data_IF_476393651247
#
_entry.id   IF_476393651247
#
_cell.length_a   1.000
_cell.length_b   1.000
_cell.length_c   1.000
_cell.angle_alpha   90.00
_cell.angle_beta   90.00
_cell.angle_gamma   90.00
#
_symmetry.space_group_name_H-M   'P 1'
#
loop_
_entity.id
_entity.type
_entity.pdbx_description
1 polymer ?
#
# COMPACT_ATOMS: atom_id res chain seq x y z
N UNK A 1 57.63 -17.15 -38.97
CA UNK A 1 57.89 -18.30 -37.65
C UNK A 1 57.40 -16.99 -36.74
N UNK A 2 56.33 -16.15 -36.25
CA UNK A 2 55.97 -15.15 -35.19
C UNK A 2 55.60 -15.64 -34.26
N UNK A 3 56.12 -15.24 -32.97
CA UNK A 3 56.00 -15.52 -31.72
C UNK A 3 54.91 -15.00 -31.18
N UNK A 4 53.82 -15.53 -30.62
CA UNK A 4 52.43 -14.75 -29.84
C UNK A 4 53.01 -13.87 -28.95
N UNK A 5 52.62 -12.45 -28.46
CA UNK A 5 52.70 -11.91 -27.51
C UNK A 5 51.98 -11.96 -26.22
N UNK A 6 52.84 -12.15 -25.19
CA UNK A 6 52.14 -12.05 -23.67
C UNK A 6 50.51 -11.97 -23.15
N UNK A 7 50.36 -12.56 -22.83
CA UNK A 7 48.89 -12.46 -21.66
C UNK A 7 49.15 -11.63 -20.53
N UNK A 8 48.22 -10.50 -20.45
CA UNK A 8 47.95 -9.79 -19.12
C UNK A 8 47.88 -10.68 -18.39
N UNK A 9 48.21 -10.05 -17.16
CA UNK A 9 47.83 -10.60 -15.94
C UNK A 9 46.22 -10.35 -15.29
N UNK A 10 45.10 -11.03 -15.24
CA UNK A 10 43.82 -11.16 -14.68
C UNK A 10 43.98 -10.79 -13.06
N UNK A 11 42.53 -9.36 -13.20
CA UNK A 11 43.02 -9.11 -11.84
C UNK A 11 42.51 -10.36 -10.41
N UNK A 12 43.77 -9.56 -9.81
CA UNK A 12 42.71 -10.95 -8.62
C UNK A 12 41.95 -11.14 -7.48
N UNK A 13 41.05 -12.09 -7.98
CA UNK A 13 39.90 -12.25 -7.02
C UNK A 13 40.52 -12.21 -5.65
N UNK A 14 40.59 -11.06 -5.16
CA UNK A 14 40.45 -11.21 -3.60
C UNK A 14 39.19 -11.72 -2.57
N UNK A 15 39.43 -12.85 -2.50
CA UNK A 15 38.84 -14.14 -1.27
C UNK A 15 38.82 -13.13 0.06
N UNK A 16 37.48 -13.14 0.46
CA UNK A 16 37.07 -12.25 1.38
C UNK A 16 37.49 -13.39 2.81
N UNK A 17 38.38 -12.14 3.67
CA UNK A 17 39.03 -13.19 4.76
C UNK A 17 38.22 -14.08 5.45
N UNK A 18 38.84 -15.24 5.87
CA UNK A 18 38.09 -15.93 7.39
C UNK A 18 37.25 -15.36 8.74
N UNK A 19 38.03 -13.84 8.98
CA UNK A 19 37.50 -13.22 9.93
C UNK A 19 36.34 -12.12 9.61
N UNK A 20 36.46 -12.09 8.52
CA UNK A 20 35.30 -10.86 7.82
C UNK A 20 34.13 -12.11 7.81
N UNK A 21 34.00 -13.67 7.78
CA UNK A 21 33.03 -15.09 7.50
C UNK A 21 32.95 -15.04 9.06
N UNK A 22 33.71 -14.63 10.31
CA UNK A 22 33.69 -15.09 11.56
C UNK A 22 32.92 -13.77 12.25
N UNK A 23 32.75 -12.66 11.59
CA UNK A 23 32.18 -11.31 12.54
C UNK A 23 30.78 -11.49 11.65
N UNK A 24 30.83 -12.01 10.19
CA UNK A 24 29.61 -12.10 9.88
C UNK A 24 28.35 -12.60 10.32
N UNK A 25 29.13 -14.31 11.41
CA UNK A 25 28.21 -14.92 12.01
C UNK A 25 27.63 -14.57 13.37
N UNK A 26 28.20 -13.62 13.88
CA UNK A 26 28.47 -12.28 15.04
C UNK A 26 27.60 -11.46 15.46
N UNK A 27 27.49 -10.64 14.09
CA UNK A 27 26.20 -9.51 13.52
C UNK A 27 25.44 -10.03 12.52
N UNK A 28 24.27 -10.99 12.85
CA UNK A 28 23.50 -10.98 11.86
C UNK A 28 22.39 -10.50 11.87
N UNK A 29 22.85 -9.35 10.63
CA UNK A 29 21.97 -8.52 10.09
C UNK A 29 20.70 -9.74 10.07
N UNK A 30 19.26 -9.27 9.94
CA UNK A 30 18.04 -10.04 8.90
C UNK A 30 18.30 -9.83 7.75
N UNK A 31 18.49 -11.23 6.88
CA UNK A 31 18.20 -11.31 5.79
C UNK A 31 16.76 -11.87 5.11
N UNK A 32 16.14 -12.07 5.27
CA UNK A 32 14.49 -12.06 5.00
C UNK A 32 13.59 -11.52 6.00
N UNK A 33 12.52 -11.50 5.40
CA UNK A 33 11.49 -10.69 6.01
C UNK A 33 11.14 -10.99 7.67
N UNK A 34 11.09 -12.64 7.86
CA UNK A 34 10.77 -13.22 8.81
C UNK A 34 11.37 -12.97 10.16
N UNK A 35 12.92 -12.79 9.73
CA UNK A 35 14.32 -12.40 10.45
C UNK A 35 14.09 -10.80 10.89
N UNK A 36 13.36 -10.39 10.01
CA UNK A 36 13.39 -8.81 10.58
C UNK A 36 12.41 -8.59 11.84
N UNK A 37 10.71 -9.15 11.21
CA UNK A 37 9.63 -8.94 12.32
C UNK A 37 10.42 -9.94 13.09
N UNK A 38 11.03 -10.92 13.59
CA UNK A 38 11.82 -11.58 14.84
C UNK A 38 12.78 -10.30 15.56
N UNK A 39 13.69 -9.72 14.51
CA UNK A 39 14.39 -8.62 15.35
C UNK A 39 13.23 -7.26 16.27
N UNK A 40 12.19 -7.46 15.44
CA UNK A 40 11.29 -6.05 15.89
C UNK A 40 10.58 -6.50 16.63
N UNK A 41 10.42 -7.90 17.21
CA UNK A 41 9.56 -8.67 18.20
C UNK A 41 9.96 -8.49 19.32
N UNK A 42 11.63 -9.12 19.01
CA UNK A 42 12.53 -8.73 20.51
C UNK A 42 12.97 -7.22 20.47
N UNK A 43 13.03 -6.54 19.94
CA UNK A 43 13.04 -5.42 20.00
C UNK A 43 12.03 -4.75 21.39
N UNK A 44 10.88 -5.18 20.81
CA UNK A 44 9.32 -4.81 21.50
C UNK A 44 9.16 -5.35 23.05
N UNK A 45 9.61 -6.81 22.97
CA UNK A 45 10.14 -7.50 24.29
C UNK A 45 10.93 -6.93 25.46
N UNK A 46 12.02 -6.11 24.76
CA UNK A 46 12.79 -5.15 25.40
C UNK A 46 12.79 -3.09 25.63
N UNK A 47 11.71 -3.45 25.49
CA UNK A 47 10.68 -2.35 26.00
C UNK A 47 12.05 -1.03 24.93
N UNK A 48 12.32 -1.46 23.85
CA UNK A 48 13.00 -0.37 23.00
C UNK A 48 12.22 0.27 21.59
N UNK A 49 10.56 -0.55 21.67
CA UNK A 49 9.78 -0.32 20.67
C UNK A 49 8.23 -0.42 21.43
N UNK A 50 8.04 0.00 21.33
CA UNK A 50 6.20 0.47 21.36
C UNK A 50 5.29 -0.41 20.75
N UNK A 51 4.17 -1.05 21.30
CA UNK A 51 3.05 -2.01 20.57
C UNK A 51 2.74 -1.49 19.29
N UNK A 52 2.42 -0.14 19.16
CA UNK A 52 1.82 0.77 18.11
C UNK A 52 2.57 0.69 17.29
N UNK A 53 4.02 0.88 17.63
CA UNK A 53 5.06 1.32 16.51
C UNK A 53 5.40 -0.07 16.09
N UNK A 54 5.12 -0.88 16.70
CA UNK A 54 5.36 -2.67 16.03
C UNK A 54 4.19 -2.76 15.30
N UNK A 55 2.96 -2.51 15.36
CA UNK A 55 1.77 -3.09 14.73
C UNK A 55 1.69 -2.28 13.88
N UNK A 56 2.36 -1.32 13.41
CA UNK A 56 2.24 0.21 12.37
C UNK A 56 3.33 -0.53 11.48
N UNK A 57 4.70 -0.77 11.23
CA UNK A 57 5.47 -1.41 10.97
C UNK A 57 5.00 -3.00 10.12
N UNK A 58 4.71 -3.65 11.13
CA UNK A 58 4.30 -4.93 10.59
C UNK A 58 2.65 -4.91 9.46
N UNK A 59 1.97 -3.50 9.87
CA UNK A 59 0.72 -3.25 9.03
C UNK A 59 1.47 -2.92 7.27
N UNK A 60 2.67 -1.75 7.95
CA UNK A 60 3.42 -1.25 6.15
C UNK A 60 3.91 -2.56 5.56
N UNK A 61 4.43 -3.60 6.37
CA UNK A 61 4.82 -4.84 5.62
C UNK A 61 3.98 -5.58 4.98
N UNK A 62 3.05 -5.76 5.91
CA UNK A 62 1.65 -6.67 4.71
C UNK A 62 1.19 -5.67 3.94
N UNK A 63 0.93 -4.48 4.03
CA UNK A 63 0.44 -3.85 2.74
C UNK A 63 1.28 -3.56 1.36
N UNK A 64 2.27 -3.65 1.69
CA UNK A 64 3.39 -3.83 0.48
C UNK A 64 3.02 -4.84 -0.49
N UNK A 65 2.62 -6.13 0.07
CA UNK A 65 2.17 -7.43 -0.78
C UNK A 65 0.82 -7.29 -0.96
N UNK A 66 -0.59 -6.07 -0.56
CA UNK A 66 -1.24 -6.47 -0.94
C UNK A 66 -2.30 -5.39 -2.13
N UNK A 67 -2.99 -6.13 -2.61
CA UNK A 67 -3.81 -5.16 -4.33
C UNK A 67 -4.86 -4.98 -3.72
N UNK A 68 -4.66 -4.19 -5.18
CA UNK A 68 -6.39 -3.52 -4.63
C UNK A 68 -7.36 -4.20 -4.81
N UNK A 69 -8.08 -5.93 -5.08
CA UNK A 69 -9.00 -6.62 -4.63
C UNK A 69 -8.78 -7.13 -3.86
N UNK A 70 -7.82 -6.93 -2.86
CA UNK A 70 -7.27 -7.58 -1.61
C UNK A 70 -8.18 -6.34 -0.96
N UNK A 71 -8.72 -4.86 -0.90
CA UNK A 71 -9.01 -4.04 0.07
C UNK A 71 -10.48 -3.59 -0.28
N UNK A 72 -10.67 -3.62 -1.88
CA UNK A 72 -11.46 -3.24 -2.39
C UNK A 72 -13.51 -3.22 -2.27
N UNK A 73 -13.76 -2.58 -2.07
CA UNK A 73 -15.24 -2.87 -1.69
C UNK A 73 -16.21 -3.80 -3.32
N UNK A 74 -16.09 -4.34 -3.24
CA UNK A 74 -16.96 -5.21 -4.26
C UNK A 74 -18.21 -4.51 -5.04
N UNK A 75 -18.30 -4.18 -6.17
CA UNK A 75 -18.83 -3.77 -7.08
C UNK A 75 -20.50 -4.04 -6.16
N UNK A 76 -21.16 -5.01 -6.17
CA UNK A 76 -22.32 -5.55 -5.84
C UNK A 76 -22.81 -5.09 -4.31
N UNK A 77 -21.36 -4.59 -3.91
CA UNK A 77 -21.71 -4.07 -2.24
C UNK A 77 -21.67 -2.65 -1.93
N UNK A 78 -21.45 -1.53 -3.32
CA UNK A 78 -21.21 -0.19 -3.62
C UNK A 78 -22.23 0.40 -3.23
N UNK A 79 -22.44 1.25 -2.64
CA UNK A 79 -23.42 1.99 -2.52
C UNK A 79 -22.88 3.35 -3.88
N UNK A 80 -23.92 3.50 -4.31
CA UNK A 80 -23.65 4.42 -6.01
C UNK A 80 -24.77 5.30 -5.47
N UNK A 81 -24.66 6.59 -6.82
CA UNK A 81 -25.94 7.32 -7.31
C UNK A 81 -26.08 7.54 -8.25
N UNK A 82 -27.01 6.85 -8.97
CA UNK A 82 -27.57 7.11 -10.43
C UNK A 82 -28.28 8.56 -10.38
N UNK A 83 -27.25 9.26 -12.00
CA UNK A 83 -27.52 10.87 -12.47
C UNK A 83 -28.99 10.58 -12.90
N UNK A 84 -29.60 9.49 -13.60
CA UNK A 84 -30.80 8.95 -14.13
C UNK A 84 -31.81 9.72 -13.59
N UNK A 85 -31.60 9.56 -12.01
CA UNK A 85 -32.38 9.29 -10.98
C UNK A 85 -32.74 11.44 -10.12
N UNK A 86 -33.79 11.83 -10.03
CA UNK A 86 -33.70 13.22 -9.22
C UNK A 86 -33.05 13.34 -7.89
N UNK A 87 -32.06 14.01 -7.77
CA UNK A 87 -31.75 14.35 -6.08
C UNK A 87 -32.33 14.27 -5.22
N UNK A 88 -33.74 13.90 -4.98
CA UNK A 88 -34.86 14.19 -3.96
C UNK A 88 -34.71 12.83 -3.62
N UNK A 89 -34.47 11.67 -4.46
CA UNK A 89 -34.98 10.50 -4.38
C UNK A 89 -33.01 9.57 -3.44
N UNK A 90 -32.27 10.37 -4.27
CA UNK A 90 -31.14 9.41 -3.70
C UNK A 90 -30.16 10.59 -2.66
N UNK A 91 -30.21 11.73 -2.23
CA UNK A 91 -29.58 12.45 -1.13
C UNK A 91 -29.72 12.16 -0.08
N UNK A 92 -31.51 11.41 0.58
CA UNK A 92 -31.58 10.89 1.45
C UNK A 92 -30.88 9.78 1.93
N UNK A 93 -30.32 8.77 0.79
CA UNK A 93 -29.54 7.64 0.83
C UNK A 93 -28.15 8.00 0.97
N UNK A 94 -27.49 9.37 0.92
CA UNK A 94 -26.15 9.60 0.78
C UNK A 94 -26.34 10.31 1.99
N UNK A 95 -26.85 10.89 2.27
CA UNK A 95 -26.85 11.70 4.49
C UNK A 95 -27.14 10.13 5.01
N UNK A 96 -27.72 9.10 4.86
CA UNK A 96 -28.23 8.23 5.59
C UNK A 96 -26.92 7.22 5.45
N UNK A 97 -26.26 6.78 4.60
CA UNK A 97 -24.95 6.03 4.38
C UNK A 97 -23.64 6.77 4.80
N UNK A 98 -23.89 8.03 5.46
CA UNK A 98 -22.72 9.17 5.79
C UNK A 98 -21.17 8.86 5.29
N UNK A 99 -21.42 8.23 3.62
CA UNK A 99 -19.78 8.19 3.20
C UNK A 99 -19.68 9.46 2.46
N UNK A 100 -18.57 10.10 2.72
CA UNK A 100 -17.79 10.85 2.15
C UNK A 100 -17.78 11.03 0.77
N UNK A 101 -18.03 9.77 -0.48
CA UNK A 101 -17.67 10.03 -1.80
C UNK A 101 -18.73 8.80 -1.96
N UNK A 102 -19.42 8.98 -3.32
CA UNK A 102 -19.98 7.90 -3.69
C UNK A 102 -19.66 8.02 -5.23
N UNK A 103 -19.40 6.59 -5.98
CA UNK A 103 -19.48 6.49 -7.48
C UNK A 103 -20.73 6.92 -7.82
N UNK A 104 -20.99 8.11 -9.34
CA UNK A 104 -22.06 8.18 -9.90
C UNK A 104 -22.25 7.27 -11.03
N UNK A 105 -23.06 6.92 -11.11
CA UNK A 105 -23.22 6.13 -12.33
C UNK A 105 -24.21 6.63 -13.43
N UNK A 106 -24.75 5.94 -14.45
CA UNK A 106 -25.73 6.54 -15.52
C UNK A 106 -26.31 5.38 -16.13
N UNK A 107 -27.81 5.04 -15.25
CA UNK A 107 -28.73 4.02 -15.54
C UNK A 107 -28.01 2.62 -15.04
N UNK A 108 -26.81 2.51 -15.25
CA UNK A 108 -26.14 1.04 -14.71
C UNK A 108 -24.70 1.09 -14.10
N UNK A 109 -24.58 -0.17 -12.72
CA UNK A 109 -23.81 -0.14 -12.32
C UNK A 109 -22.22 -0.69 -12.99
N UNK A 110 -22.08 -0.80 -14.12
CA UNK A 110 -20.99 -0.75 -15.02
C UNK A 110 -20.19 0.86 -15.57
N UNK A 111 -21.65 1.50 -15.30
CA UNK A 111 -21.29 2.77 -16.26
C UNK A 111 -21.04 3.73 -15.68
N UNK A 112 -19.81 3.62 -14.71
CA UNK A 112 -19.57 4.76 -13.96
C UNK A 112 -18.24 6.07 -14.70
N UNK A 113 -19.48 6.78 -14.31
CA UNK A 113 -19.30 8.27 -15.03
C UNK A 113 -18.36 9.52 -14.01
N UNK A 114 -18.33 9.31 -12.61
CA UNK A 114 -17.19 10.08 -11.85
C UNK A 114 -17.94 9.78 -10.55
N UNK A 115 -17.20 10.81 -9.89
CA UNK A 115 -17.15 10.65 -7.99
C UNK A 115 -17.80 11.97 -7.98
N UNK A 116 -19.22 11.64 -6.62
CA UNK A 116 -19.94 13.04 -6.23
C UNK A 116 -19.44 12.38 -4.82
N UNK A 117 -18.91 13.71 -4.14
CA UNK A 117 -18.49 14.51 -2.92
C UNK A 117 -19.44 14.70 -2.41
N UNK A 118 -19.51 14.62 -1.02
CA UNK A 118 -21.15 14.37 -0.46
C UNK A 118 -21.36 15.93 -0.09
N UNK A 119 -20.28 16.22 0.11
CA UNK A 119 -19.73 18.03 0.76
C UNK A 119 -20.07 18.85 -0.29
N UNK A 120 -20.33 18.24 -1.30
CA UNK A 120 -20.11 19.05 -2.56
C UNK A 120 -22.16 19.66 -2.40
N UNK A 121 -22.87 18.85 -2.01
CA UNK A 121 -24.10 18.98 -1.77
C UNK A 121 -24.68 20.47 -1.04
N UNK A 122 -23.58 20.89 -0.32
CA UNK A 122 -23.86 21.78 0.51
C UNK A 122 -23.87 23.24 -0.67
N UNK A 123 -23.20 23.44 -1.49
CA UNK A 123 -23.26 23.84 -2.53
C UNK A 123 -24.69 24.05 -3.25
N UNK A 124 -25.20 23.24 -3.97
CA UNK A 124 -26.46 22.54 -3.91
C UNK A 124 -27.76 23.04 -3.02
N UNK A 125 -27.47 22.96 -2.01
CA UNK A 125 -28.51 23.86 -1.16
C UNK A 125 -28.46 25.28 -1.12
N UNK A 126 -27.21 25.93 -0.83
CA UNK A 126 -26.68 27.52 -0.79
C UNK A 126 -26.93 28.40 -2.14
N UNK A 127 -27.03 27.66 -2.96
CA UNK A 127 -26.10 28.33 -4.41
C UNK A 127 -27.51 28.23 -5.25
N UNK A 128 -28.55 29.22 -5.73
CA UNK A 128 -29.18 29.73 -6.38
C UNK A 128 -29.81 28.87 -8.34
N UNK A 129 -28.51 28.65 -8.38
CA UNK A 129 -27.58 28.49 -9.86
C UNK A 129 -27.27 26.75 -9.87
N UNK A 130 -27.08 26.11 -8.89
CA UNK A 130 -26.43 24.79 -8.70
C UNK A 130 -27.11 23.58 -9.28
#
# INVERSE_FOLDING_TARGET
MSEPPPSRPSPSQKHKSLLERLTALIFREPENREQLLQALHDAHDRHLLDADALSMIEGVLQVSELRARDLMIPRSQMDVVDITDAPNTWIPFVISTAHSRFPVIEGNRDQVIGILLAKDLLRYYTEADF
#
